data_IF_950151774290
#
_entry.id   IF_950151774290
#
_cell.length_a   1.000
_cell.length_b   1.000
_cell.length_c   1.000
_cell.angle_alpha   90.00
_cell.angle_beta   90.00
_cell.angle_gamma   90.00
#
_symmetry.space_group_name_H-M   'P 1'
#
loop_
_entity.id
_entity.type
_entity.pdbx_description
1 polymer ?
#
# COMPACT_ATOMS: atom_id res chain seq x y z
N UNK A 1 -0.76 -22.14 8.00
CA UNK A 1 0.68 -21.83 8.26
C UNK A 1 1.29 -22.31 6.49
N UNK A 2 1.38 -21.01 5.50
CA UNK A 2 1.95 -20.87 4.24
C UNK A 2 3.34 -21.95 4.46
N UNK A 3 3.42 -22.50 3.34
CA UNK A 3 4.91 -23.50 3.12
C UNK A 3 5.42 -22.05 2.58
N UNK A 4 6.47 -21.79 2.71
CA UNK A 4 7.22 -20.59 1.92
C UNK A 4 8.34 -21.87 0.82
N UNK A 5 8.18 -20.86 0.03
CA UNK A 5 8.75 -21.68 -1.51
C UNK A 5 9.98 -20.93 -1.47
N UNK A 6 10.93 -22.04 -1.45
CA UNK A 6 12.52 -21.41 -1.33
C UNK A 6 12.64 -21.92 -3.46
N UNK A 7 12.29 -23.04 -3.79
CA UNK A 7 12.83 -22.60 -5.17
C UNK A 7 11.78 -23.10 -5.98
N UNK A 8 12.45 -22.21 -7.77
CA UNK A 8 11.72 -21.90 -8.59
C UNK A 8 11.72 -22.71 -9.46
N UNK A 9 10.14 -24.02 -9.21
CA UNK A 9 9.55 -24.69 -9.64
C UNK A 9 8.97 -24.84 -10.98
N UNK A 10 7.94 -25.51 -11.48
CA UNK A 10 7.19 -25.09 -12.34
C UNK A 10 5.97 -24.77 -12.08
N UNK A 11 5.90 -24.58 -11.33
CA UNK A 11 4.35 -24.47 -10.75
C UNK A 11 4.46 -22.94 -10.82
N UNK A 12 5.79 -22.34 -9.90
CA UNK A 12 5.77 -21.24 -9.73
C UNK A 12 5.76 -20.30 -11.36
N UNK A 13 6.73 -20.95 -11.79
CA UNK A 13 6.83 -20.43 -12.96
C UNK A 13 5.93 -19.80 -13.92
N UNK A 14 5.33 -20.87 -13.91
CA UNK A 14 3.44 -21.17 -14.52
C UNK A 14 2.92 -19.60 -14.21
N UNK A 15 2.54 -19.87 -12.80
CA UNK A 15 2.26 -18.74 -11.73
C UNK A 15 2.25 -17.10 -12.18
N UNK A 16 4.03 -17.03 -12.58
CA UNK A 16 4.64 -15.87 -12.82
C UNK A 16 4.51 -15.24 -14.55
N UNK A 17 4.19 -16.64 -15.59
CA UNK A 17 3.92 -16.17 -16.19
C UNK A 17 2.27 -16.17 -16.62
N UNK A 18 1.19 -16.41 -16.17
CA UNK A 18 -0.01 -16.50 -16.00
C UNK A 18 -0.62 -14.74 -14.91
N UNK A 19 0.77 -14.17 -14.84
CA UNK A 19 0.36 -13.39 -14.33
C UNK A 19 0.90 -11.90 -14.81
N UNK A 20 1.80 -12.51 -15.37
CA UNK A 20 2.35 -11.42 -16.82
C UNK A 20 1.82 -11.48 -17.57
N UNK A 21 0.83 -12.59 -17.77
CA UNK A 21 -0.52 -12.78 -19.03
C UNK A 21 -0.82 -11.78 -19.34
N UNK A 22 -0.94 -10.86 -20.69
CA UNK A 22 -2.44 -9.99 -21.28
C UNK A 22 -3.46 -10.81 -20.88
N UNK A 23 -4.06 -12.17 -20.68
CA UNK A 23 -5.41 -12.19 -20.17
C UNK A 23 -5.71 -11.88 -18.62
N UNK A 24 -4.59 -11.71 -17.86
CA UNK A 24 -4.64 -11.18 -16.74
C UNK A 24 -5.21 -9.84 -16.47
N UNK A 25 -4.73 -8.84 -17.41
CA UNK A 25 -4.50 -7.41 -17.14
C UNK A 25 -6.28 -7.46 -17.77
N UNK A 26 -6.14 -8.02 -19.38
CA UNK A 26 -7.79 -8.00 -19.64
C UNK A 26 -8.89 -8.40 -18.83
N UNK A 27 -8.63 -9.29 -17.81
CA UNK A 27 -9.38 -9.70 -16.67
C UNK A 27 -9.75 -8.56 -15.91
N UNK A 28 -8.93 -7.10 -15.38
CA UNK A 28 -9.06 -6.42 -14.78
C UNK A 28 -9.84 -5.29 -15.19
N UNK A 29 -9.60 -4.77 -16.76
CA UNK A 29 -10.11 -3.95 -17.70
C UNK A 29 -11.34 -4.16 -17.81
N UNK A 30 -11.76 -5.87 -18.00
CA UNK A 30 -13.12 -6.55 -17.93
C UNK A 30 -13.88 -5.87 -16.43
N UNK A 31 -13.66 -6.40 -15.17
CA UNK A 31 -14.27 -6.33 -14.02
C UNK A 31 -14.70 -4.44 -14.24
N UNK A 32 -13.69 -4.06 -14.50
CA UNK A 32 -13.63 -1.99 -14.09
C UNK A 32 -14.51 -1.39 -15.03
N UNK A 33 -14.24 -2.66 -16.36
CA UNK A 33 -15.46 -1.80 -17.15
C UNK A 33 -16.79 -2.44 -17.27
N UNK A 34 -17.19 -3.45 -16.72
CA UNK A 34 -18.63 -4.02 -16.26
C UNK A 34 -18.89 -3.73 -14.99
N UNK A 35 -17.86 -3.21 -14.08
CA UNK A 35 -18.62 -2.94 -12.85
C UNK A 35 -19.37 -4.03 -11.81
N UNK A 36 -18.72 -5.00 -12.50
CA UNK A 36 -19.33 -6.30 -11.70
C UNK A 36 -19.08 -6.10 -10.02
N UNK A 37 -20.46 -6.47 -8.85
CA UNK A 37 -20.28 -6.26 -7.84
C UNK A 37 -19.65 -7.68 -7.15
N UNK A 38 -19.52 -8.71 -8.18
CA UNK A 38 -18.97 -10.00 -7.83
C UNK A 38 -18.00 -10.86 -8.82
N UNK A 39 -16.86 -11.61 -8.68
CA UNK A 39 -16.08 -11.96 -9.66
C UNK A 39 -16.21 -13.31 -9.37
N UNK A 40 -16.04 -13.98 -10.72
CA UNK A 40 -16.45 -15.71 -11.12
C UNK A 40 -15.44 -16.35 -10.46
N UNK A 41 -15.53 -17.66 -10.47
CA UNK A 41 -14.72 -18.73 -9.68
C UNK A 41 -13.16 -18.72 -10.59
N UNK A 42 -13.33 -18.11 -11.66
CA UNK A 42 -11.93 -18.11 -12.60
C UNK A 42 -11.06 -16.38 -12.35
N UNK A 43 -11.79 -16.10 -12.16
CA UNK A 43 -11.04 -14.51 -11.91
C UNK A 43 -10.95 -14.47 -10.07
N UNK A 44 -11.74 -15.31 -9.37
CA UNK A 44 -11.06 -14.84 -7.83
C UNK A 44 -9.64 -16.24 -7.65
N UNK A 45 -9.83 -17.14 -8.29
CA UNK A 45 -8.70 -18.42 -8.52
C UNK A 45 -7.60 -17.63 -9.58
N UNK A 46 -8.08 -16.42 -10.52
CA UNK A 46 -6.79 -15.53 -10.93
C UNK A 46 -6.22 -14.63 -10.15
N UNK A 47 -6.62 -14.23 -9.21
CA UNK A 47 -6.46 -13.07 -7.61
C UNK A 47 -5.77 -13.80 -6.82
N UNK A 48 -6.40 -15.28 -6.44
CA UNK A 48 -5.94 -15.45 -5.01
C UNK A 48 -4.69 -16.48 -5.53
N UNK A 49 -4.82 -17.28 -6.00
CA UNK A 49 -4.27 -18.18 -6.24
C UNK A 49 -2.96 -18.13 -6.52
N UNK A 50 -2.36 -17.35 -8.02
CA UNK A 50 -1.16 -16.97 -8.56
C UNK A 50 -0.28 -16.08 -7.68
N UNK A 51 -1.17 -14.73 -7.29
CA UNK A 51 -0.69 -14.24 -6.20
C UNK A 51 0.06 -14.19 -5.35
N UNK A 52 -1.07 -15.32 -4.32
CA UNK A 52 -0.03 -15.70 -3.00
C UNK A 52 0.98 -16.56 -3.17
N UNK A 53 0.77 -17.62 -4.38
CA UNK A 53 2.22 -18.44 -4.87
C UNK A 53 3.51 -17.70 -5.52
N UNK A 54 3.47 -16.45 -6.02
CA UNK A 54 4.47 -15.59 -5.65
C UNK A 54 4.46 -14.57 -4.82
N UNK A 55 3.79 -14.24 -3.93
CA UNK A 55 4.19 -13.58 -2.46
C UNK A 55 5.01 -14.39 -1.42
N UNK A 56 4.86 -15.51 -1.42
CA UNK A 56 5.29 -16.83 -0.57
C UNK A 56 6.50 -17.32 -1.03
N UNK A 57 7.09 -16.44 -2.25
CA UNK A 57 8.22 -17.66 -2.73
C UNK A 57 9.35 -16.73 -2.57
N UNK A 58 10.56 -16.67 -1.58
CA UNK A 58 11.49 -16.33 -0.87
C UNK A 58 12.84 -16.57 -1.56
N UNK A 59 13.24 -17.71 -2.81
CA UNK A 59 14.31 -18.12 -3.23
C UNK A 59 14.96 -16.59 -3.69
N UNK A 60 16.18 -17.17 -4.02
CA UNK A 60 17.32 -16.19 -5.10
C UNK A 60 16.82 -15.41 -6.40
N UNK A 61 15.40 -16.02 -6.64
CA UNK A 61 15.10 -15.09 -8.24
C UNK A 61 14.09 -14.59 -7.59
N UNK A 62 13.82 -14.27 -6.55
CA UNK A 62 12.34 -13.16 -6.07
C UNK A 62 12.28 -11.74 -6.92
N UNK A 63 13.23 -11.24 -6.32
CA UNK A 63 13.75 -9.91 -7.05
C UNK A 63 13.60 -9.61 -8.68
N UNK A 64 14.11 -11.04 -9.11
CA UNK A 64 14.19 -10.84 -10.96
C UNK A 64 12.43 -10.82 -10.89
N UNK A 65 11.96 -12.03 -10.31
CA UNK A 65 10.64 -12.25 -10.97
C UNK A 65 9.37 -10.82 -10.38
N UNK A 66 9.39 -10.29 -9.07
CA UNK A 66 8.96 -9.06 -8.95
C UNK A 66 9.03 -7.76 -9.83
N UNK A 67 10.49 -7.60 -10.10
CA UNK A 67 10.78 -6.81 -10.92
C UNK A 67 10.10 -6.48 -12.25
N UNK A 68 9.91 -7.94 -12.87
CA UNK A 68 9.26 -8.88 -14.23
C UNK A 68 7.82 -8.29 -14.26
N UNK A 69 7.26 -8.82 -13.12
CA UNK A 69 5.51 -7.96 -12.91
C UNK A 69 5.56 -6.44 -12.61
N UNK A 70 6.22 -5.71 -11.93
CA UNK A 70 6.16 -4.39 -11.92
C UNK A 70 6.66 -3.59 -13.07
N UNK A 71 7.40 -4.37 -13.85
CA UNK A 71 7.49 -3.76 -15.20
C UNK A 71 6.06 -4.09 -15.74
N UNK A 72 5.69 -5.35 -15.49
CA UNK A 72 4.04 -5.63 -16.91
C UNK A 72 3.40 -4.79 -16.31
N UNK A 73 3.41 -4.29 -15.07
CA UNK A 73 1.62 -4.00 -14.39
C UNK A 73 1.80 -2.27 -14.25
N UNK A 74 2.74 -2.05 -14.02
CA UNK A 74 2.70 -0.59 -12.69
C UNK A 74 2.03 0.63 -13.59
N UNK A 75 2.29 0.89 -15.26
CA UNK A 75 2.17 0.97 -16.25
C UNK A 75 0.82 1.77 -16.15
N UNK A 76 0.31 0.54 -16.60
CA UNK A 76 -1.10 -0.60 -16.45
C UNK A 76 -2.20 0.33 -15.43
N UNK A 77 -1.55 0.06 -14.22
CA UNK A 77 -2.34 0.17 -13.34
C UNK A 77 -2.07 1.79 -12.60
N UNK A 78 -1.14 2.48 -13.12
CA UNK A 78 -1.29 3.84 -12.76
C UNK A 78 -2.52 4.28 -14.01
N UNK A 79 -2.44 3.83 -15.21
CA UNK A 79 -3.89 4.59 -15.65
C UNK A 79 -4.66 4.09 -15.27
N UNK A 80 -4.63 2.70 -15.28
CA UNK A 80 -6.67 2.12 -14.29
C UNK A 80 -6.92 3.29 -13.53
N UNK A 81 -5.87 3.36 -12.50
CA UNK A 81 -5.86 3.98 -11.06
C UNK A 81 -6.75 5.54 -11.53
N UNK A 82 -5.64 6.31 -12.55
CA UNK A 82 -5.99 7.49 -12.84
C UNK A 82 -7.47 7.50 -13.66
N UNK A 83 -7.79 6.81 -14.70
CA UNK A 83 -9.28 6.70 -15.04
C UNK A 83 -10.61 6.42 -14.44
N UNK A 84 -10.38 5.25 -12.93
CA UNK A 84 -11.74 4.98 -12.76
C UNK A 84 -11.46 6.06 -11.01
N UNK A 85 -10.22 7.10 -10.63
CA UNK A 85 -10.54 7.70 -10.25
C UNK A 85 -11.80 9.11 -10.63
N UNK A 86 -11.80 8.86 -11.50
CA UNK A 86 -12.65 10.48 -12.84
C UNK A 86 -14.04 10.31 -12.36
N UNK A 87 -14.36 10.56 -10.56
CA UNK A 87 -15.71 10.49 -11.02
C UNK A 87 -15.97 11.56 -9.33
N UNK A 88 -17.06 12.03 -8.85
CA UNK A 88 -17.60 12.73 -7.92
C UNK A 88 -18.63 12.32 -7.14
N UNK A 89 -18.12 11.61 -5.94
CA UNK A 89 -16.81 11.47 -4.93
C UNK A 89 -16.36 10.48 -6.11
N UNK A 90 -14.83 10.33 -5.60
CA UNK A 90 -14.16 9.50 -6.71
C UNK A 90 -14.06 8.04 -6.30
N UNK A 91 -15.04 7.52 -5.18
CA UNK A 91 -14.90 6.46 -4.86
C UNK A 91 -16.43 5.58 -5.26
N UNK A 92 -17.01 6.52 -6.22
CA UNK A 92 -18.61 5.81 -6.90
C UNK A 92 -18.52 4.47 -7.28
N UNK A 93 -17.34 4.74 -8.04
CA UNK A 93 -17.10 3.70 -9.15
C UNK A 93 -16.51 1.91 -8.30
N UNK A 94 -16.46 2.14 -7.00
CA UNK A 94 -15.36 1.17 -6.27
C UNK A 94 -16.25 0.11 -5.62
N UNK A 95 -16.67 -0.51 -6.31
CA UNK A 95 -17.66 -1.60 -6.05
C UNK A 95 -16.37 -2.97 -5.15
N UNK A 96 -16.76 -4.01 -4.40
CA UNK A 96 -16.06 -5.13 -3.52
C UNK A 96 -15.56 -6.02 -4.32
N UNK A 97 -15.53 -6.01 -5.84
CA UNK A 97 -14.67 -6.82 -6.67
C UNK A 97 -13.52 -5.58 -7.28
N UNK A 98 -13.19 -4.20 -6.97
CA UNK A 98 -12.59 -3.67 -7.44
C UNK A 98 -11.72 -3.42 -6.24
N UNK A 99 -12.42 -3.19 -4.92
CA UNK A 99 -11.63 -3.44 -3.81
C UNK A 99 -10.88 -4.59 -3.88
N UNK A 100 -11.23 -5.63 -3.93
CA UNK A 100 -10.33 -7.00 -4.13
C UNK A 100 -9.23 -7.38 -4.99
N UNK A 101 -9.37 -6.59 -6.14
CA UNK A 101 -8.38 -6.03 -7.26
C UNK A 101 -6.79 -5.11 -6.62
N UNK A 102 -7.68 -4.37 -6.31
CA UNK A 102 -6.68 -3.37 -5.79
C UNK A 102 -5.89 -3.84 -4.47
N UNK A 103 -6.80 -4.79 -3.63
CA UNK A 103 -5.70 -5.46 -2.74
C UNK A 103 -4.79 -6.48 -3.13
N UNK A 104 -5.03 -7.14 -4.47
CA UNK A 104 -4.39 -8.17 -4.60
C UNK A 104 -2.88 -7.83 -5.58
N UNK A 105 -3.55 -6.52 -6.59
CA UNK A 105 -2.32 -5.79 -6.87
C UNK A 105 -1.39 -5.17 -5.76
N UNK A 106 -1.90 -4.32 -5.05
CA UNK A 106 -1.16 -3.98 -4.33
C UNK A 106 -0.17 -4.80 -3.24
N UNK A 107 -0.60 -6.35 -2.94
CA UNK A 107 0.07 -7.16 -2.38
C UNK A 107 0.95 -8.02 -3.17
N UNK A 108 1.04 -7.83 -4.64
CA UNK A 108 1.75 -8.55 -5.70
C UNK A 108 2.93 -7.38 -6.21
N UNK A 109 2.53 -6.05 -6.04
CA UNK A 109 3.30 -5.04 -7.09
C UNK A 109 4.19 -4.28 -5.92
N UNK A 110 3.63 -4.21 -4.33
CA UNK A 110 4.00 -3.00 -3.67
C UNK A 110 4.51 -3.24 -2.63
N UNK A 111 4.79 -5.19 -1.92
CA UNK A 111 5.15 -5.59 -0.78
C UNK A 111 6.15 -5.64 -0.65
N UNK A 112 7.39 -4.16 -0.70
CA UNK A 112 8.19 -4.13 0.10
C UNK A 112 8.53 -4.21 1.54
N UNK A 113 8.05 -4.76 2.33
CA UNK A 113 7.22 -4.98 3.63
C UNK A 113 8.30 -6.36 4.03
N UNK A 114 8.35 -6.89 2.64
CA UNK A 114 8.83 -8.43 2.45
C UNK A 114 9.92 -8.23 2.36
N UNK A 115 11.07 -7.32 1.96
CA UNK A 115 12.46 -7.17 1.56
C UNK A 115 12.70 -7.20 -0.17
N UNK A 116 11.57 -6.77 -0.76
CA UNK A 116 11.08 -6.82 -2.44
C UNK A 116 12.22 -4.89 -2.21
N UNK A 117 13.03 -5.05 -3.15
CA UNK A 117 13.64 -3.56 -3.69
C UNK A 117 13.69 -3.61 -5.37
N UNK A 118 13.01 -2.13 -5.42
CA UNK A 118 12.99 -1.68 -6.33
C UNK A 118 14.17 -1.70 -7.22
N UNK A 119 14.65 -2.27 -8.56
CA UNK A 119 15.79 -2.39 -9.07
C UNK A 119 16.21 -1.51 -10.40
N UNK A 120 14.78 -1.17 -11.07
CA UNK A 120 15.33 -0.07 -12.07
C UNK A 120 14.45 1.31 -11.53
N UNK A 121 14.85 2.34 -12.54
CA UNK A 121 14.83 3.43 -12.31
C UNK A 121 13.73 3.72 -13.12
N UNK A 122 13.07 3.01 -14.39
CA UNK A 122 11.88 2.92 -15.08
C UNK A 122 10.71 2.86 -13.84
N UNK A 123 10.88 2.10 -13.08
CA UNK A 123 9.88 1.49 -12.05
C UNK A 123 9.53 2.77 -10.82
N UNK A 124 11.34 3.22 -10.47
CA UNK A 124 10.98 4.13 -9.71
C UNK A 124 10.22 5.36 -10.25
N UNK A 125 10.41 5.41 -11.43
CA UNK A 125 9.71 6.88 -12.07
C UNK A 125 8.11 6.98 -12.14
N UNK A 126 7.79 5.32 -12.04
CA UNK A 126 5.94 4.79 -12.59
C UNK A 126 5.56 4.64 -11.22
N UNK A 127 6.50 4.49 -9.99
CA UNK A 127 5.56 4.63 -8.44
C UNK A 127 5.84 6.10 -8.34
N UNK A 128 6.86 7.23 -8.95
CA UNK A 128 6.51 8.31 -8.45
C UNK A 128 5.46 9.01 -8.89
N UNK A 129 4.90 8.52 -10.51
CA UNK A 129 3.55 9.01 -11.16
C UNK A 129 2.08 8.71 -10.07
N UNK A 130 2.66 7.20 -9.73
CA UNK A 130 1.85 6.59 -8.65
C UNK A 130 1.46 7.48 -7.54
N UNK A 131 2.20 7.70 -7.13
CA UNK A 131 2.08 8.84 -5.91
C UNK A 131 1.77 10.43 -6.12
N UNK A 132 1.64 11.02 -7.57
CA UNK A 132 0.91 12.00 -7.90
C UNK A 132 -0.48 11.61 -8.12
N UNK A 133 -0.68 10.47 -8.60
CA UNK A 133 -2.08 10.00 -9.41
C UNK A 133 -2.87 9.73 -7.47
N UNK A 134 -2.42 9.25 -6.37
CA UNK A 134 -2.09 8.78 -4.94
C UNK A 134 -2.87 10.47 -4.59
N UNK A 135 -2.09 11.29 -4.45
CA UNK A 135 -1.87 12.41 -3.66
C UNK A 135 -3.13 13.23 -4.09
N UNK A 136 -3.43 13.41 -5.51
CA UNK A 136 -5.00 13.98 -6.65
C UNK A 136 -6.58 13.00 -6.14
N UNK A 137 -5.75 11.90 -5.62
CA UNK A 137 -6.94 10.82 -5.57
C UNK A 137 -7.72 11.48 -3.70
N UNK A 138 -6.48 11.52 -2.92
CA UNK A 138 -6.82 11.53 -1.58
C UNK A 138 -7.08 13.02 -0.96
N UNK A 139 -6.66 14.18 -2.38
CA UNK A 139 -7.25 15.60 -2.06
C UNK A 139 -8.48 15.55 -2.72
N UNK A 140 -9.02 15.12 -3.37
CA UNK A 140 -10.50 14.75 -4.04
C UNK A 140 -11.13 14.01 -3.50
N UNK A 141 -10.75 13.02 -2.18
CA UNK A 141 -11.62 13.31 -1.21
C UNK A 141 -11.94 13.54 -0.32
N UNK A 142 -10.80 14.36 0.21
CA UNK A 142 -10.53 15.64 0.83
C UNK A 142 -11.71 16.53 0.81
N UNK A 143 -11.72 17.06 -0.41
CA UNK A 143 -12.35 18.33 -1.02
C UNK A 143 -13.88 17.69 -0.93
N UNK A 144 -14.49 16.38 -0.84
CA UNK A 144 -15.41 16.12 -1.04
C UNK A 144 -16.13 15.21 -0.14
N UNK A 145 -15.57 15.78 1.57
CA UNK A 145 -15.72 14.95 2.48
C UNK A 145 -14.80 15.84 3.72
N UNK A 146 -15.64 17.05 3.51
CA UNK A 146 -15.10 18.31 4.66
C UNK A 146 -15.46 17.61 6.04
N UNK A 147 -15.94 17.09 6.42
CA UNK A 147 -16.44 16.52 7.89
C UNK A 147 -16.33 15.39 8.74
N UNK A 148 -16.01 14.31 7.04
CA UNK A 148 -16.37 13.05 7.71
C UNK A 148 -16.25 12.09 6.29
N UNK A 149 -15.14 11.02 6.18
CA UNK A 149 -15.06 10.18 4.88
C UNK A 149 -16.29 9.56 4.70
N UNK A 150 -16.73 9.47 3.61
CA UNK A 150 -18.03 8.61 3.23
C UNK A 150 -17.41 6.83 3.34
N UNK A 151 -18.33 6.04 4.85
CA UNK A 151 -17.89 4.92 4.65
C UNK A 151 -17.23 3.78 3.70
N UNK A 152 -18.15 4.31 2.72
CA UNK A 152 -17.56 3.86 1.21
C UNK A 152 -16.37 4.11 0.46
N UNK A 153 -15.85 5.05 0.74
CA UNK A 153 -14.29 5.07 0.35
C UNK A 153 -13.35 4.90 1.36
N UNK A 154 -14.02 4.75 2.40
CA UNK A 154 -12.88 4.25 3.19
C UNK A 154 -11.76 3.09 3.21
N UNK A 155 -12.19 1.91 2.39
CA UNK A 155 -11.16 0.87 2.04
C UNK A 155 -10.24 1.19 1.00
N UNK A 156 -10.57 2.14 0.08
CA UNK A 156 -10.29 3.09 -1.02
C UNK A 156 -8.75 3.62 -0.22
N UNK A 157 -9.50 4.91 0.43
CA UNK A 157 -8.35 5.40 1.61
C UNK A 157 -6.86 4.49 1.95
N UNK A 158 -7.29 4.13 2.86
CA UNK A 158 -6.74 2.38 3.34
C UNK A 158 -5.63 1.94 2.81
N UNK A 159 -5.75 1.42 1.64
CA UNK A 159 -4.85 0.82 0.42
C UNK A 159 -4.44 1.88 -0.49
N UNK A 160 -4.37 3.23 -0.79
CA UNK A 160 -3.63 3.67 -1.18
C UNK A 160 -2.51 4.71 -0.02
N UNK A 161 -3.02 4.45 0.87
CA UNK A 161 -2.32 5.09 1.92
C UNK A 161 -1.40 4.12 2.04
N UNK A 162 -1.49 2.40 2.26
CA UNK A 162 -0.70 1.55 2.10
C UNK A 162 0.47 1.46 1.32
N UNK A 163 -0.59 2.26 -0.09
CA UNK A 163 1.05 1.93 -1.01
C UNK A 163 1.86 2.99 -0.63
N UNK A 164 1.22 4.12 -0.76
CA UNK A 164 2.17 5.26 -0.38
C UNK A 164 3.12 5.34 1.23
N UNK A 165 2.73 4.02 2.11
CA UNK A 165 3.85 3.69 3.18
C UNK A 165 4.37 2.92 2.30
N UNK A 166 4.66 1.95 1.72
CA UNK A 166 5.41 1.02 0.66
C UNK A 166 6.70 1.57 0.34
N UNK A 167 6.20 3.08 -0.40
CA UNK A 167 6.94 3.51 -0.71
C UNK A 167 8.04 4.37 0.16
N UNK A 168 7.50 4.29 1.29
CA UNK A 168 8.43 4.91 2.39
C UNK A 168 9.83 4.15 2.56
N UNK A 169 9.94 3.25 1.85
CA UNK A 169 10.58 1.98 1.91
C UNK A 169 11.84 2.30 1.24
N UNK A 170 11.78 2.80 0.24
CA UNK A 170 12.54 2.74 -0.74
C UNK A 170 13.31 4.51 -0.52
N UNK A 171 14.39 4.45 -0.70
CA UNK A 171 15.45 5.89 0.21
C UNK A 171 15.13 6.98 -1.27
N UNK A 172 15.18 6.40 -2.53
CA UNK A 172 15.10 7.57 -3.62
C UNK A 172 13.76 7.91 -3.62
N UNK A 173 12.43 7.35 -3.65
CA UNK A 173 11.07 7.77 -3.21
C UNK A 173 10.89 8.39 -1.80
N UNK A 174 11.39 8.31 -1.16
CA UNK A 174 11.69 9.19 0.68
C UNK A 174 11.77 10.76 0.37
N UNK A 175 12.67 10.63 -0.84
CA UNK A 175 12.92 12.33 -0.92
C UNK A 175 11.91 12.62 -2.29
N UNK A 176 11.35 12.02 -3.14
CA UNK A 176 10.35 12.33 -3.97
C UNK A 176 8.98 12.63 -3.19
N UNK A 177 8.75 11.51 -2.15
CA UNK A 177 7.84 12.06 -1.46
C UNK A 177 7.23 13.33 -0.29
N UNK A 178 8.78 13.51 0.20
CA UNK A 178 8.84 14.82 0.80
C UNK A 178 8.45 16.20 -0.11
N UNK A 179 8.71 16.20 -1.29
CA UNK A 179 8.46 17.39 -2.23
C UNK A 179 7.10 17.16 -2.88
N UNK A 180 6.43 15.97 -2.08
CA UNK A 180 4.81 16.18 -2.70
C UNK A 180 3.70 16.83 -1.72
N UNK A 181 3.98 17.95 -0.69
CA UNK A 181 3.34 18.23 0.16
C UNK A 181 2.62 17.33 0.67
N UNK A 182 2.41 16.58 1.32
CA UNK A 182 1.96 15.47 1.90
C UNK A 182 1.09 15.98 3.13
N UNK A 183 1.38 16.77 3.98
CA UNK A 183 1.41 16.86 5.02
C UNK A 183 -0.59 17.37 5.23
N UNK A 184 -0.33 18.41 4.67
CA UNK A 184 -2.17 18.37 4.69
C UNK A 184 -3.10 18.08 4.51
N UNK A 185 -2.94 17.01 2.89
CA UNK A 185 -3.82 16.19 3.05
C UNK A 185 -3.87 14.74 4.21
N UNK A 186 -3.00 14.71 4.61
CA UNK A 186 -2.95 13.30 5.69
C UNK A 186 -3.39 13.94 7.09
N UNK A 187 -3.67 15.55 7.47
CA UNK A 187 -3.90 16.25 8.33
C UNK A 187 -5.31 16.13 8.38
N UNK A 188 -5.81 16.00 6.93
CA UNK A 188 -7.69 16.00 6.77
C UNK A 188 -7.99 14.62 7.07
N UNK A 189 -7.35 14.06 6.28
CA UNK A 189 -8.23 12.35 7.11
C UNK A 189 -7.92 12.05 8.35
N UNK A 190 -6.81 12.40 9.06
CA UNK A 190 -6.68 12.11 10.17
C UNK A 190 -7.75 12.64 10.84
N UNK A 191 -8.18 13.86 10.65
CA UNK A 191 -9.58 14.48 10.92
C UNK A 191 -10.76 13.62 10.61
N UNK A 192 -11.21 13.30 9.60
CA UNK A 192 -12.25 13.15 8.85
C UNK A 192 -12.68 11.78 8.69
N UNK A 193 -11.16 10.79 8.92
CA UNK A 193 -11.75 9.79 9.13
C UNK A 193 -12.42 8.98 10.06
N UNK A 194 -12.95 9.57 11.24
CA UNK A 194 -14.06 9.02 12.36
C UNK A 194 -13.04 7.83 12.88
N UNK A 195 -11.90 8.00 13.18
CA UNK A 195 -11.34 7.01 14.19
C UNK A 195 -10.99 5.59 13.57
N UNK A 196 -10.96 5.55 12.41
CA UNK A 196 -10.69 4.58 11.29
C UNK A 196 -8.56 4.18 11.75
N UNK A 197 -8.29 3.17 12.65
CA UNK A 197 -7.20 3.25 13.04
C UNK A 197 -6.03 2.60 12.07
N UNK A 198 -6.34 2.33 10.52
CA UNK A 198 -5.67 1.92 9.94
C UNK A 198 -5.42 3.22 8.53
N UNK A 199 -5.94 4.33 8.90
CA UNK A 199 -5.78 5.32 8.05
C UNK A 199 -4.98 5.94 9.42
N UNK A 200 -5.43 6.27 10.43
CA UNK A 200 -4.56 6.91 11.20
C UNK A 200 -3.15 6.12 11.59
N UNK A 201 -2.67 5.20 11.28
CA UNK A 201 -1.60 4.01 11.26
C UNK A 201 -0.71 4.61 10.02
N UNK A 202 -1.13 4.51 8.57
CA UNK A 202 -0.55 4.76 7.88
C UNK A 202 -0.50 6.01 7.85
N UNK A 203 -1.06 6.66 7.79
CA UNK A 203 -0.64 8.63 7.68
C UNK A 203 0.21 8.96 8.72
N UNK A 204 0.20 8.52 10.12
CA UNK A 204 0.95 8.73 10.82
C UNK A 204 2.82 8.03 10.14
N UNK A 205 2.60 6.44 9.77
CA UNK A 205 3.54 5.97 9.50
C UNK A 205 4.45 7.04 7.92
N UNK A 206 3.73 7.50 7.02
CA UNK A 206 4.50 7.96 5.71
C UNK A 206 4.79 9.77 6.62
N UNK A 207 4.12 10.01 7.92
CA UNK A 207 4.16 11.87 7.65
C UNK A 207 5.78 11.87 8.71
N UNK A 208 6.22 10.24 9.17
CA UNK A 208 6.95 10.11 10.37
C UNK A 208 7.98 9.71 9.62
N UNK A 209 8.14 9.33 7.97
CA UNK A 209 9.24 9.15 6.98
C UNK A 209 9.29 10.81 6.43
N UNK A 210 8.68 11.56 5.82
CA UNK A 210 8.82 12.98 5.41
C UNK A 210 8.87 13.86 6.18
N UNK A 211 8.44 13.91 7.74
CA UNK A 211 8.66 15.23 8.50
C UNK A 211 9.52 15.38 9.72
N UNK A 212 10.07 16.33 10.29
CA UNK A 212 10.60 16.34 12.03
C UNK A 212 10.00 15.82 12.57
N UNK A 213 10.69 15.44 13.83
CA UNK A 213 9.48 14.72 14.73
C UNK A 213 9.38 16.05 15.59
N UNK A 214 9.19 17.30 15.82
CA UNK A 214 8.74 18.40 16.47
C UNK A 214 7.60 18.98 15.37
N UNK A 215 7.73 18.75 14.21
CA UNK A 215 6.57 18.52 13.31
C UNK A 215 5.55 18.11 13.59
N UNK A 216 5.76 16.63 14.06
CA UNK A 216 4.65 15.32 14.20
C UNK A 216 4.15 15.83 15.67
N UNK A 217 4.69 16.22 16.79
CA UNK A 217 3.85 16.91 17.65
C UNK A 217 3.09 17.82 17.78
N UNK A 218 3.45 18.86 16.77
CA UNK A 218 1.95 19.54 16.19
C UNK A 218 1.24 18.94 15.48
N UNK A 219 0.93 17.60 15.02
CA UNK A 219 0.02 17.26 14.33
C UNK A 219 -1.49 17.25 15.08
N UNK A 220 -2.68 18.10 14.29
CA UNK A 220 -3.71 17.65 15.06
C UNK A 220 -3.86 16.02 15.52
N UNK A 221 -4.41 16.37 16.39
CA UNK A 221 -4.92 14.19 17.22
C UNK A 221 -3.77 13.76 17.17
N UNK A 222 -2.22 14.22 17.64
CA UNK A 222 -1.40 13.52 17.96
C UNK A 222 -1.05 12.28 18.82
N UNK A 223 -2.38 12.43 19.61
CA UNK A 223 -2.06 11.79 21.10
C UNK A 223 -2.71 10.61 20.81
N UNK A 224 -3.93 10.54 19.88
CA UNK A 224 -4.66 9.58 19.21
C UNK A 224 -3.85 8.54 18.34
N UNK A 225 -2.82 9.42 17.26
CA UNK A 225 -2.09 8.82 16.28
C UNK A 225 -1.06 7.95 17.75
N UNK A 226 -0.59 8.30 18.33
CA UNK A 226 0.20 7.62 19.46
C UNK A 226 -0.43 6.67 19.86
N UNK A 227 -1.72 6.73 20.22
CA UNK A 227 -2.67 5.67 20.93
C UNK A 227 -2.45 4.89 20.12
N UNK A 228 -3.26 4.71 18.63
CA UNK A 228 -3.11 3.47 17.93
C UNK A 228 -2.24 3.16 17.38
N UNK A 229 -0.88 3.80 17.44
CA UNK A 229 0.54 3.32 17.34
C UNK A 229 1.05 2.44 18.04
N UNK A 230 1.15 2.75 19.82
CA UNK A 230 1.00 2.16 20.84
C UNK A 230 0.23 0.46 21.16
N UNK A 231 -0.92 0.80 20.96
CA UNK A 231 -1.80 -0.15 20.65
C UNK A 231 -1.51 -1.18 19.49
N UNK A 232 -1.11 -0.76 18.62
CA UNK A 232 -0.52 -1.54 17.40
C UNK A 232 0.44 -2.44 17.80
N UNK A 233 1.58 -1.77 18.57
CA UNK A 233 2.72 -2.19 18.94
C UNK A 233 2.39 -3.22 20.08
N UNK A 234 1.63 -3.31 21.21
CA UNK A 234 1.22 -4.47 21.95
C UNK A 234 0.33 -5.16 21.37
N UNK A 235 -0.67 -4.97 20.72
CA UNK A 235 -1.11 -5.99 19.96
C UNK A 235 -0.35 -7.18 19.10
N UNK A 236 0.63 -6.19 18.38
CA UNK A 236 1.84 -7.52 17.60
C UNK A 236 2.38 -8.29 18.78
N UNK A 237 3.23 -7.59 19.83
CA UNK A 237 4.36 -8.11 21.32
C UNK A 237 3.54 -8.87 21.78
N UNK A 238 1.84 -8.92 21.87
CA UNK A 238 1.15 -10.27 22.70
C UNK A 238 0.51 -10.82 22.18
N UNK A 239 1.47 -11.46 20.82
CA UNK A 239 0.96 -12.51 20.32
C UNK A 239 -0.43 -12.61 19.04
N UNK A 240 -0.89 -10.97 18.80
CA UNK A 240 -2.08 -11.27 18.10
C UNK A 240 -1.62 -11.98 16.43
N UNK A 241 -1.95 -11.42 15.57
CA UNK A 241 -2.01 -11.62 14.15
C UNK A 241 -0.61 -11.70 13.59
N UNK A 242 0.33 -12.86 13.12
CA UNK A 242 1.27 -13.26 12.55
C UNK A 242 1.72 -12.31 11.54
N UNK A 243 1.95 -10.58 12.41
CA UNK A 243 2.67 -9.44 11.88
C UNK A 243 3.83 -8.87 11.87
N UNK A 244 4.97 -9.70 12.45
CA UNK A 244 6.50 -9.27 12.83
C UNK A 244 7.05 -8.44 11.63
N UNK A 245 6.74 -8.61 9.85
CA UNK A 245 6.74 -8.04 9.45
C UNK A 245 6.44 -6.17 9.52
N UNK A 246 4.89 -6.41 9.65
CA UNK A 246 4.01 -4.85 10.24
C UNK A 246 4.98 -4.46 11.10
N UNK A 247 5.61 -5.31 12.32
CA UNK A 247 5.83 -4.22 13.78
C UNK A 247 7.15 -3.95 13.08
N UNK A 248 8.29 -4.65 12.57
CA UNK A 248 9.68 -4.22 12.38
C UNK A 248 9.34 -2.41 11.14
N UNK A 249 8.52 -2.73 10.30
CA UNK A 249 8.37 -1.98 9.76
C UNK A 249 7.50 -0.71 10.47
N UNK A 250 6.69 -0.96 11.06
CA UNK A 250 6.20 0.26 12.17
C UNK A 250 7.53 0.32 13.23
N UNK A 251 7.95 0.10 13.79
CA UNK A 251 9.25 0.75 14.52
C UNK A 251 9.96 1.54 13.69
N UNK A 252 10.66 1.10 12.57
CA UNK A 252 10.84 2.70 11.62
C UNK A 252 10.27 3.73 11.91
N UNK A 253 9.24 3.90 11.90
CA UNK A 253 8.18 4.88 11.86
C UNK A 253 8.45 5.87 13.48
N UNK A 254 9.52 5.26 14.62
CA UNK A 254 9.53 5.91 15.54
C UNK A 254 10.29 6.36 15.59
N UNK A 255 10.17 8.05 15.84
CA UNK A 255 11.16 9.16 16.00
C UNK A 255 11.36 8.88 17.24
N UNK A 256 12.85 9.45 18.14
CA UNK A 256 13.53 9.33 19.25
C UNK A 256 14.62 8.80 19.32
N UNK A 257 15.55 9.79 20.43
CA UNK A 257 16.69 9.03 20.77
C UNK A 257 16.50 7.89 22.19
N UNK A 258 16.45 6.87 20.99
CA UNK A 258 16.87 5.70 22.40
C UNK A 258 17.69 5.12 22.07
N UNK A 259 18.98 5.32 21.33
CA UNK A 259 20.43 4.28 21.19
C UNK A 259 21.69 4.95 21.27
N UNK A 260 21.60 6.36 21.66
CA UNK A 260 22.56 7.26 21.96
C UNK A 260 22.75 7.14 23.55
N UNK A 261 22.54 6.79 24.06
CA UNK A 261 22.17 6.77 25.61
C UNK A 261 23.20 5.49 26.19
N UNK A 262 22.68 4.19 25.66
CA UNK A 262 23.41 3.15 26.03
C UNK A 262 24.60 2.62 25.43
N UNK A 263 25.17 3.44 24.50
CA UNK A 263 26.64 3.19 24.43
C UNK A 263 27.60 3.80 24.70
N UNK A 264 27.22 4.44 25.98
CA UNK A 264 28.41 5.25 26.32
C UNK A 264 28.02 5.00 28.00
N UNK A 265 27.86 4.02 28.68
CA UNK A 265 28.09 3.00 30.07
C UNK A 265 28.45 1.72 29.15
#
# INVERSE_FOLDING_TARGET
MAFVCTEFNETLARSVDQVCSPTYTQMFEKVAKEQSNSLSNEELTMLTHYPNQITWYEGNRRQEIIERIRRTHLKWFNTWLSENYTGRPPYVKWNSAMINILLHITNLLFRMDLGDVITSDETRDTCRHIADTIKRILKSVNESNQVTIDPAGIPLVQELLQILFYFTLDSELVIYLKSLQLVDPMNVLIRTSNNDDEIHLQAYRILAVIMGEEDIKQLQNSSRIATVFITFIKNVIDGGIRTEGRLHNSLRSLKGEFLSSFLHT
#
